data_IF_525961558000
#
_entry.id   IF_525961558000
#
_cell.length_a   1.000
_cell.length_b   1.000
_cell.length_c   1.000
_cell.angle_alpha   90.00
_cell.angle_beta   90.00
_cell.angle_gamma   90.00
#
_symmetry.space_group_name_H-M   'P 1'
#
loop_
_entity.id
_entity.type
_entity.pdbx_description
1 polymer ?
#
# COMPACT_ATOMS: atom_id res chain seq x y z
N UNK A 1 -3.41 30.37 12.17
CA UNK A 1 -2.74 31.46 12.68
C UNK A 1 -1.39 31.04 12.95
N UNK A 2 -0.91 30.02 13.54
CA UNK A 2 0.71 30.00 13.25
C UNK A 2 1.36 30.37 12.03
N UNK A 3 0.59 30.00 10.99
CA UNK A 3 1.33 30.31 9.25
C UNK A 3 0.99 31.68 9.07
N UNK A 4 0.04 32.24 9.13
CA UNK A 4 0.08 33.66 9.10
C UNK A 4 0.78 34.80 9.48
N UNK A 5 1.18 34.17 11.42
CA UNK A 5 2.03 34.83 11.98
C UNK A 5 3.42 34.35 11.59
N UNK A 6 3.96 34.20 10.48
CA UNK A 6 5.53 33.67 9.85
C UNK A 6 6.35 33.13 10.66
N UNK A 7 5.61 32.00 11.80
CA UNK A 7 6.30 30.69 12.60
C UNK A 7 7.18 30.27 11.56
N UNK A 8 8.53 29.86 12.09
CA UNK A 8 9.67 29.13 10.80
C UNK A 8 8.68 27.46 11.00
N UNK A 9 8.60 27.28 10.00
CA UNK A 9 8.00 25.68 9.77
C UNK A 9 9.25 24.93 9.79
N UNK A 10 9.29 23.50 10.14
CA UNK A 10 10.09 22.39 9.65
C UNK A 10 8.98 20.70 9.29
N UNK A 11 9.61 20.21 8.36
CA UNK A 11 9.02 19.42 7.64
C UNK A 11 9.83 18.30 8.67
N UNK A 12 8.94 17.17 9.06
CA UNK A 12 9.53 15.66 9.40
C UNK A 12 9.17 15.23 8.56
N UNK A 13 10.50 14.59 8.23
CA UNK A 13 10.67 13.50 6.66
C UNK A 13 10.90 11.80 6.79
N UNK A 14 11.17 11.74 7.78
CA UNK A 14 10.93 10.32 8.34
C UNK A 14 10.05 9.49 8.45
N UNK A 15 9.93 8.41 7.65
CA UNK A 15 8.52 7.80 7.70
C UNK A 15 8.97 6.27 8.40
N UNK A 16 8.20 6.18 9.02
CA UNK A 16 8.50 5.23 10.17
C UNK A 16 7.22 3.95 10.45
N UNK A 17 5.83 4.39 9.88
CA UNK A 17 4.97 3.27 9.51
C UNK A 17 4.81 2.41 9.22
N UNK A 18 5.34 2.40 8.07
CA UNK A 18 5.68 1.36 6.70
C UNK A 18 6.58 0.18 6.96
N UNK A 19 6.50 -1.38 7.18
CA UNK A 19 7.51 -2.04 7.11
C UNK A 19 7.80 -2.37 5.83
N UNK A 20 7.10 -1.76 4.82
CA UNK A 20 7.29 -1.86 3.76
C UNK A 20 7.30 -0.51 2.95
N UNK A 21 8.19 -0.14 2.05
CA UNK A 21 8.37 1.17 1.87
C UNK A 21 7.32 1.32 0.44
N UNK A 22 7.07 0.23 -0.15
CA UNK A 22 6.11 0.62 -1.48
C UNK A 22 4.55 0.90 -0.79
N UNK A 23 4.30 0.73 0.61
CA UNK A 23 2.86 1.06 0.88
C UNK A 23 2.99 2.73 1.21
N UNK A 24 3.99 3.43 1.52
CA UNK A 24 3.86 4.65 1.43
C UNK A 24 4.77 5.16 -0.13
N UNK A 25 5.33 4.74 -0.86
CA UNK A 25 5.52 5.72 -1.85
C UNK A 25 5.02 5.99 -2.96
N UNK A 26 3.64 5.28 -3.34
CA UNK A 26 2.63 6.32 -4.10
C UNK A 26 2.50 7.64 -3.49
N UNK A 27 2.45 7.41 -1.87
CA UNK A 27 1.24 8.81 -1.42
C UNK A 27 2.73 10.10 -1.53
N UNK A 28 4.18 8.94 -1.09
CA UNK A 28 5.68 9.72 -0.95
C UNK A 28 5.21 10.87 -2.31
N UNK A 29 5.23 10.03 -3.15
CA UNK A 29 5.66 10.53 -4.94
C UNK A 29 4.27 11.99 -4.84
N UNK A 30 2.91 11.24 -4.88
CA UNK A 30 1.86 12.15 -5.02
C UNK A 30 1.42 13.34 -4.23
N UNK A 31 1.98 13.43 -2.85
CA UNK A 31 1.48 14.10 -2.19
C UNK A 31 2.26 14.53 -1.11
N UNK A 32 3.87 14.45 -1.16
CA UNK A 32 4.96 14.95 -0.42
C UNK A 32 5.93 15.17 -1.08
N UNK A 33 6.16 14.90 -2.80
CA UNK A 33 7.14 15.35 -3.89
C UNK A 33 8.27 14.37 -3.23
N UNK A 34 8.01 13.18 -3.18
CA UNK A 34 8.88 12.31 -2.63
C UNK A 34 10.12 12.82 -1.46
N UNK A 35 9.66 13.65 -0.71
CA UNK A 35 10.44 14.15 0.41
C UNK A 35 10.78 13.38 1.23
N UNK A 36 9.76 12.25 1.60
CA UNK A 36 9.98 11.70 2.76
C UNK A 36 11.15 10.40 2.80
N UNK A 37 11.78 10.17 3.60
CA UNK A 37 12.52 8.73 3.28
C UNK A 37 11.80 8.15 4.25
N UNK A 38 12.01 6.79 3.47
CA UNK A 38 11.75 5.20 3.91
C UNK A 38 12.63 4.83 4.35
N UNK A 39 12.85 3.47 4.79
CA UNK A 39 13.74 2.10 5.10
C UNK A 39 13.00 1.09 3.84
N UNK A 40 13.99 0.62 3.15
CA UNK A 40 13.71 -0.59 2.68
C UNK A 40 13.18 -1.79 3.63
N UNK A 41 12.28 -2.96 3.06
CA UNK A 41 12.02 -4.00 3.98
C UNK A 41 12.94 -4.97 4.25
N UNK A 42 12.67 -5.81 5.10
CA UNK A 42 13.38 -6.95 5.11
C UNK A 42 13.54 -8.34 4.11
N UNK A 43 12.71 -7.87 3.11
CA UNK A 43 11.69 -9.07 2.68
C UNK A 43 11.88 -8.74 1.41
N UNK A 44 12.30 -10.01 0.39
CA UNK A 44 12.57 -9.60 -0.95
C UNK A 44 11.50 -9.32 -1.68
N UNK A 45 9.75 -9.00 -1.16
CA UNK A 45 8.90 -8.81 -2.04
C UNK A 45 8.78 -7.96 -3.07
N UNK A 46 8.44 -7.34 -4.28
CA UNK A 46 8.64 -6.06 -4.47
C UNK A 46 7.53 -5.16 -4.50
N UNK A 47 6.67 -5.67 -3.79
CA UNK A 47 5.39 -4.76 -3.37
C UNK A 47 4.85 -5.41 -2.44
N UNK A 48 4.26 -4.56 -0.85
CA UNK A 48 3.60 -5.18 -0.18
C UNK A 48 1.85 -4.49 -0.39
N UNK A 49 1.83 -3.53 -1.44
CA UNK A 49 0.68 -3.45 -2.08
C UNK A 49 0.22 -4.72 -3.49
N UNK A 50 -0.69 -4.89 -3.10
CA UNK A 50 -1.46 -6.09 -4.57
C UNK A 50 -3.10 -5.66 -4.64
N UNK A 51 -3.29 -5.77 -5.79
CA UNK A 51 -4.31 -5.97 -6.87
C UNK A 51 -5.25 -6.65 -6.94
N UNK A 52 -6.77 -7.04 -6.57
CA UNK A 52 -7.44 -8.10 -7.27
C UNK A 52 -8.65 -7.42 -7.97
N UNK A 53 -8.86 -7.87 -8.79
CA UNK A 53 -9.73 -8.05 -10.00
C UNK A 53 -10.63 -8.87 -9.79
N UNK A 54 -12.00 -8.23 -9.58
CA UNK A 54 -13.21 -9.35 -9.43
C UNK A 54 -14.39 -9.47 -10.68
N UNK A 55 -14.97 -10.23 -10.84
CA UNK A 55 -15.83 -9.83 -11.96
C UNK A 55 -17.18 -9.41 -11.74
N UNK A 56 -17.20 -8.08 -10.53
CA UNK A 56 -18.38 -7.65 -10.16
C UNK A 56 -18.88 -6.50 -11.21
N UNK A 57 -20.59 -6.46 -10.40
CA UNK A 57 -20.96 -5.54 -11.08
C UNK A 57 -22.00 -4.55 -10.09
N UNK A 58 -21.33 -3.04 -10.32
CA UNK A 58 -22.19 -2.12 -9.58
C UNK A 58 -23.53 -1.67 -9.57
N UNK A 59 -24.20 -1.90 -8.64
CA UNK A 59 -25.58 -1.43 -8.37
C UNK A 59 -25.54 -0.26 -8.47
N UNK A 60 -26.64 0.51 -8.91
CA UNK A 60 -26.94 2.27 -8.69
C UNK A 60 -28.73 1.84 -8.55
N UNK A 61 -29.25 3.39 -8.00
CA UNK A 61 -30.30 3.49 -8.27
C UNK A 61 -30.84 2.34 -6.94
N UNK A 62 -32.68 1.62 -7.23
CA UNK A 62 -33.34 1.10 -6.48
C UNK A 62 -32.35 -0.59 -6.05
N UNK A 63 -31.44 -0.70 -6.45
CA UNK A 63 -30.41 -1.38 -5.83
C UNK A 63 -29.35 -1.04 -4.97
N UNK A 64 -29.58 0.12 -4.81
CA UNK A 64 -28.27 0.91 -3.22
C UNK A 64 -26.88 0.40 -4.47
N UNK A 65 -26.34 1.42 -3.68
CA UNK A 65 -24.72 1.93 -4.54
C UNK A 65 -23.95 0.89 -3.65
N UNK A 66 -24.09 -0.61 -4.13
CA UNK A 66 -22.84 -1.52 -3.85
C UNK A 66 -22.67 -2.40 -4.99
N UNK A 67 -21.41 -2.92 -4.98
CA UNK A 67 -20.76 -4.12 -5.48
C UNK A 67 -20.78 -5.25 -4.56
N UNK A 68 -21.71 -6.16 -4.84
CA UNK A 68 -21.84 -7.54 -4.11
C UNK A 68 -20.94 -8.35 -4.42
N UNK A 69 -20.57 -8.71 -5.29
CA UNK A 69 -19.44 -9.55 -6.08
C UNK A 69 -17.85 -9.05 -5.48
N UNK A 70 -17.83 -7.17 -5.19
CA UNK A 70 -16.45 -7.72 -4.53
C UNK A 70 -16.38 -7.00 -2.97
N UNK A 71 -17.88 -7.07 -2.34
CA UNK A 71 -18.07 -6.94 -0.97
C UNK A 71 -17.64 -8.68 -0.91
N UNK A 72 -18.04 -10.10 -1.22
CA UNK A 72 -18.00 -10.95 -1.16
C UNK A 72 -16.85 -11.67 -1.10
N UNK A 73 -15.87 -11.12 -2.00
CA UNK A 73 -14.61 -11.16 -2.45
C UNK A 73 -13.59 -10.51 -1.02
N UNK A 74 -13.88 -9.66 -0.34
CA UNK A 74 -13.18 -8.74 0.52
C UNK A 74 -13.28 -10.02 1.60
N UNK A 75 -14.62 -10.26 1.95
CA UNK A 75 -14.88 -10.92 3.06
C UNK A 75 -14.64 -12.55 3.20
N UNK A 76 -14.65 -13.29 1.78
CA UNK A 76 -13.63 -14.80 2.06
C UNK A 76 -12.35 -14.36 2.01
N UNK A 77 -11.35 -13.36 1.71
CA UNK A 77 -10.00 -12.59 2.23
C UNK A 77 -10.06 -12.35 3.61
N UNK A 78 -11.00 -12.14 4.05
CA UNK A 78 -10.56 -11.94 5.50
C UNK A 78 -10.87 -13.09 6.29
N UNK A 79 -12.01 -13.92 5.69
CA UNK A 79 -11.77 -15.08 6.65
C UNK A 79 -10.93 -15.83 6.48
N UNK A 80 -10.13 -16.18 5.09
CA UNK A 80 -9.01 -16.64 4.77
C UNK A 80 -8.08 -16.65 5.69
N UNK A 81 -7.35 -15.42 5.99
CA UNK A 81 -6.51 -14.72 7.09
C UNK A 81 -7.05 -15.12 8.42
N UNK A 82 -8.46 -15.10 8.74
CA UNK A 82 -8.48 -15.19 10.31
C UNK A 82 -8.74 -16.65 10.52
N UNK A 83 -8.69 -17.65 9.35
CA UNK A 83 -8.32 -19.11 9.76
C UNK A 83 -7.18 -19.74 9.07
N UNK A 84 -5.91 -19.02 8.44
CA UNK A 84 -4.78 -19.10 8.06
C UNK A 84 -4.16 -19.20 9.54
N UNK A 85 -3.37 -20.14 10.22
CA UNK A 85 -2.66 -20.30 11.12
C UNK A 85 -1.55 -19.54 11.22
N UNK A 86 -0.60 -19.61 10.06
CA UNK A 86 0.24 -18.44 9.80
C UNK A 86 -0.50 -16.82 10.32
N UNK A 87 -0.85 -16.42 9.80
CA UNK A 87 -1.51 -15.06 9.99
C UNK A 87 -1.99 -14.99 11.70
N UNK A 88 -2.84 -15.95 12.28
CA UNK A 88 -3.28 -15.84 13.45
C UNK A 88 -2.00 -16.07 14.30
N UNK A 89 -0.76 -16.51 14.01
CA UNK A 89 0.31 -16.68 14.63
C UNK A 89 0.87 -15.55 14.53
N UNK A 90 1.18 -14.57 14.16
CA UNK A 90 1.72 -13.39 13.52
C UNK A 90 0.99 -12.23 14.63
N UNK A 91 -0.57 -12.75 14.75
CA UNK A 91 -1.15 -11.40 15.60
C UNK A 91 -1.54 -10.01 14.86
N UNK A 92 -1.28 -10.32 13.32
CA UNK A 92 -1.38 -9.16 12.62
C UNK A 92 -2.69 -8.42 12.27
N UNK A 93 -3.17 -7.12 12.60
CA UNK A 93 -4.21 -6.74 12.73
C UNK A 93 -5.43 -6.62 11.34
N UNK A 94 -6.29 -6.46 10.98
CA UNK A 94 -7.30 -6.53 9.82
C UNK A 94 -8.11 -4.72 9.73
N UNK A 95 -7.82 -4.06 8.77
CA UNK A 95 -8.92 -3.08 8.43
C UNK A 95 -9.49 -3.32 6.85
N UNK A 96 -10.90 -3.46 7.08
CA UNK A 96 -11.29 -3.51 5.75
C UNK A 96 -11.88 -1.58 5.49
N UNK A 97 -11.42 -1.10 4.11
CA UNK A 97 -11.76 0.39 3.71
C UNK A 97 -12.72 0.10 2.42
N UNK A 98 -13.95 1.21 2.22
CA UNK A 98 -14.86 1.34 1.69
C UNK A 98 -15.07 2.67 1.25
N UNK A 99 -15.22 2.21 -0.33
CA UNK A 99 -15.21 4.06 -0.98
C UNK A 99 -16.33 4.66 -0.24
N UNK A 100 -18.09 4.21 -0.08
CA UNK A 100 -18.69 4.57 0.56
C UNK A 100 -19.62 3.92 1.57
N UNK A 101 -20.81 4.32 2.12
CA UNK A 101 -20.93 3.98 3.36
C UNK A 101 -22.30 2.74 3.40
N UNK A 102 -22.86 2.46 1.91
CA UNK A 102 -23.57 1.77 1.40
C UNK A 102 -22.86 0.13 1.15
N UNK A 103 -21.54 0.23 0.41
CA UNK A 103 -20.57 -0.72 0.29
C UNK A 103 -20.06 -1.47 1.63
N UNK A 104 -19.69 0.19 2.70
CA UNK A 104 -19.53 -0.55 3.74
C UNK A 104 -20.46 -1.44 4.47
N UNK A 105 -21.83 -0.73 5.32
CA UNK A 105 -22.88 -1.63 5.46
C UNK A 105 -22.98 -3.08 4.79
N UNK A 106 -23.01 -3.34 3.48
CA UNK A 106 -23.21 -4.41 2.56
C UNK A 106 -21.61 -5.32 3.09
N UNK A 107 -20.29 -5.08 3.07
CA UNK A 107 -19.26 -6.01 3.87
C UNK A 107 -20.02 -6.14 5.12
N UNK A 108 -19.94 -5.03 6.14
CA UNK A 108 -20.75 -5.50 7.59
C UNK A 108 -21.46 -6.46 7.77
N UNK A 109 -22.73 -6.50 6.89
CA UNK A 109 -23.81 -7.48 6.91
C UNK A 109 -22.96 -8.89 6.20
N UNK A 110 -22.53 -8.94 5.67
CA UNK A 110 -21.67 -10.26 5.06
C UNK A 110 -20.74 -10.68 6.27
N UNK A 111 -19.74 -9.96 6.67
CA UNK A 111 -19.08 -10.43 8.00
C UNK A 111 -20.21 -10.96 8.96
N UNK A 112 -20.93 -10.15 9.62
CA UNK A 112 -21.63 -11.16 10.62
C UNK A 112 -22.37 -12.25 9.77
N UNK A 113 -22.77 -12.73 8.90
CA UNK A 113 -22.86 -13.90 8.49
C UNK A 113 -22.26 -14.46 8.40
N UNK A 114 -20.73 -14.38 7.81
CA UNK A 114 -19.61 -14.98 8.25
C UNK A 114 -19.10 -15.51 9.46
N UNK A 115 -18.98 -14.74 10.56
CA UNK A 115 -19.17 -14.88 11.76
C UNK A 115 -20.10 -15.61 12.24
N UNK A 116 -21.41 -16.29 12.28
CA UNK A 116 -22.18 -16.96 12.41
C UNK A 116 -21.73 -18.76 12.08
N UNK A 117 -21.46 -18.21 10.92
CA UNK A 117 -20.75 -20.16 9.72
C UNK A 117 -19.73 -20.22 10.04
N UNK A 118 -18.45 -19.16 10.68
CA UNK A 118 -17.31 -19.39 11.32
C UNK A 118 -16.96 -18.84 12.73
N UNK A 119 -17.29 -19.87 13.45
CA UNK A 119 -17.68 -19.50 15.34
C UNK A 119 -16.05 -19.12 15.60
N UNK A 120 -14.82 -19.56 14.74
CA UNK A 120 -13.58 -19.91 15.43
C UNK A 120 -13.28 -18.00 14.78
N UNK A 121 -13.90 -17.34 13.77
CA UNK A 121 -12.64 -15.69 13.74
C UNK A 121 -13.60 -14.97 15.11
N UNK A 122 -14.83 -15.05 15.52
CA UNK A 122 -15.45 -14.48 16.49
C UNK A 122 -14.17 -13.69 17.28
N UNK A 123 -13.42 -14.07 17.93
CA UNK A 123 -13.10 -13.78 18.50
C UNK A 123 -11.82 -12.63 18.46
N UNK A 124 -11.66 -12.22 17.03
CA UNK A 124 -11.27 -10.90 16.44
C UNK A 124 -11.82 -9.61 16.32
N UNK A 125 -13.16 -10.24 16.80
CA UNK A 125 -14.39 -8.90 16.17
C UNK A 125 -14.48 -8.51 17.44
N UNK A 126 -13.82 -8.90 18.68
CA UNK A 126 -14.45 -7.92 19.91
C UNK A 126 -14.01 -6.72 20.16
N UNK A 127 -14.54 -6.20 21.15
CA UNK A 127 -14.02 -4.61 21.08
C UNK A 127 -13.53 -4.41 22.34
N UNK A 128 -13.40 -5.34 23.45
CA UNK A 128 -11.94 -5.23 24.13
C UNK A 128 -10.86 -5.65 23.65
N UNK A 129 -10.45 -5.99 22.13
CA UNK A 129 -8.71 -5.73 21.69
C UNK A 129 -8.52 -4.54 21.61
N UNK A 130 -7.35 -4.53 21.42
CA UNK A 130 -6.88 -3.28 21.06
C UNK A 130 -6.89 -2.98 19.22
N UNK A 131 -6.57 -4.01 18.66
CA UNK A 131 -6.83 -3.33 17.15
C UNK A 131 -8.15 -4.94 16.47
N UNK A 132 -9.28 -4.73 17.08
CA UNK A 132 -10.34 -5.60 16.46
C UNK A 132 -10.48 -5.20 14.94
N UNK A 133 -10.87 -6.31 14.52
CA UNK A 133 -12.00 -6.17 12.41
C UNK A 133 -12.44 -4.93 12.66
N UNK A 134 -12.02 -3.72 11.27
CA UNK A 134 -12.89 -3.50 11.49
C UNK A 134 -13.14 -2.74 9.89
N UNK A 135 -14.53 -2.31 9.75
CA UNK A 135 -15.06 -1.85 8.52
C UNK A 135 -15.30 -0.48 8.26
N UNK A 136 -14.84 -0.05 7.92
CA UNK A 136 -14.68 2.03 7.80
C UNK A 136 -15.03 2.20 6.13
N UNK A 137 -15.50 3.75 6.25
CA UNK A 137 -15.50 4.10 4.71
C UNK A 137 -14.83 5.09 4.57
N UNK A 138 -14.43 5.64 3.65
CA UNK A 138 -13.73 6.99 3.62
C UNK A 138 -13.85 8.07 4.73
N UNK A 139 -15.06 8.31 4.57
CA UNK A 139 -15.76 9.43 5.58
C UNK A 139 -15.24 9.56 7.23
N UNK A 140 -15.49 8.27 7.49
CA UNK A 140 -15.21 7.99 8.38
C UNK A 140 -13.84 7.18 9.29
N UNK A 141 -12.92 6.80 7.91
CA UNK A 141 -11.49 6.50 8.04
C UNK A 141 -10.50 7.48 8.86
N UNK A 142 -10.32 7.80 10.22
CA UNK A 142 -9.29 8.33 11.08
C UNK A 142 -8.49 7.97 11.73
N UNK A 143 -7.14 8.02 12.14
CA UNK A 143 -6.22 7.29 12.85
C UNK A 143 -6.24 6.09 13.20
N UNK A 144 -6.88 5.63 12.65
CA UNK A 144 -7.15 3.66 12.61
C UNK A 144 -6.13 3.58 11.47
N UNK A 145 -5.14 2.89 12.16
CA UNK A 145 -4.42 1.38 11.02
C UNK A 145 -4.48 0.26 11.29
N UNK A 146 -3.99 -0.59 10.48
CA UNK A 146 -4.09 -2.17 10.79
C UNK A 146 -2.81 -2.45 9.75
N UNK A 147 -2.13 -3.85 9.92
CA UNK A 147 -1.27 -4.45 9.85
C UNK A 147 -1.73 -4.86 8.32
N UNK A 148 -2.77 -5.45 7.95
CA UNK A 148 -3.43 -5.62 6.66
C UNK A 148 -4.63 -4.46 6.40
N UNK A 149 -4.60 -3.89 5.26
CA UNK A 149 -6.00 -3.11 4.90
C UNK A 149 -6.48 -4.04 3.38
N UNK A 150 -7.53 -3.99 3.40
CA UNK A 150 -8.34 -4.47 2.58
C UNK A 150 -9.35 -3.04 2.06
N UNK A 151 -8.70 -2.42 1.06
CA UNK A 151 -9.20 -1.43 0.08
C UNK A 151 -10.38 -1.86 -0.61
N UNK A 152 -11.81 -2.08 -0.80
CA UNK A 152 -12.50 -1.88 -1.39
C UNK A 152 -13.29 -0.80 -2.24
N UNK A 153 -13.27 -0.63 -3.45
CA UNK A 153 -13.81 0.38 -4.65
C UNK A 153 -15.28 0.32 -4.59
N UNK A 154 -15.73 -0.51 -4.99
CA UNK A 154 -17.69 -0.69 -4.34
C UNK A 154 -18.14 -0.09 -5.92
N UNK A 155 -17.44 0.71 -6.65
CA UNK A 155 -18.12 0.94 -7.76
C UNK A 155 -17.46 0.96 -9.32
N UNK A 156 -17.89 0.44 -9.98
CA UNK A 156 -17.82 0.10 -11.39
C UNK A 156 -18.52 0.16 -12.13
N UNK A 157 -18.46 -0.94 -13.37
CA UNK A 157 -19.68 -1.31 -14.42
C UNK A 157 -20.86 -1.50 -14.33
N UNK A 158 -21.78 -1.34 -14.58
CA UNK A 158 -23.38 -1.56 -14.35
C UNK A 158 -23.69 -2.68 -14.90
N UNK A 159 -23.10 -3.08 -15.94
CA UNK A 159 -23.54 -4.45 -16.73
C UNK A 159 -22.20 -5.63 -16.88
N UNK A 160 -22.55 -6.75 -17.13
CA UNK A 160 -21.33 -7.75 -17.38
C UNK A 160 -20.72 -7.34 -18.90
N UNK A 161 -19.47 -7.39 -18.79
CA UNK A 161 -18.67 -7.20 -20.28
C UNK A 161 -18.16 -5.77 -20.69
N UNK A 162 -19.84 -4.48 -19.73
CA UNK A 162 -18.91 -3.48 -19.99
C UNK A 162 -17.62 -2.73 -19.90
N UNK A 163 -17.39 -2.00 -20.87
CA UNK A 163 -16.07 -1.59 -21.18
C UNK A 163 -16.07 -0.08 -21.06
N UNK A 164 -17.14 0.67 -20.67
CA UNK A 164 -16.89 2.24 -20.06
C UNK A 164 -17.79 1.97 -18.11
N UNK A 165 -17.11 2.60 -17.99
CA UNK A 165 -18.23 3.12 -16.66
C UNK A 165 -18.79 4.93 -16.08
N UNK A 166 -19.33 5.02 -15.00
CA UNK A 166 -19.25 6.21 -14.33
C UNK A 166 -18.05 6.87 -13.99
N UNK A 167 -17.64 8.07 -14.10
CA UNK A 167 -16.65 8.54 -13.59
C UNK A 167 -17.13 9.40 -11.82
N UNK A 168 -18.16 9.07 -11.60
CA UNK A 168 -18.75 9.22 -9.99
C UNK A 168 -18.36 8.26 -8.88
N UNK A 169 -16.93 8.15 -8.44
CA UNK A 169 -16.87 7.80 -7.20
C UNK A 169 -17.46 8.46 -5.77
N UNK A 170 -18.12 9.20 -5.98
CA UNK A 170 -19.04 9.39 -4.97
C UNK A 170 -18.24 10.74 -4.12
N UNK A 171 -17.61 10.23 -2.83
CA UNK A 171 -16.76 11.09 -1.78
C UNK A 171 -15.75 11.16 -2.50
N UNK A 172 -15.16 10.47 -3.83
CA UNK A 172 -13.67 10.99 -3.80
C UNK A 172 -14.06 12.30 -4.84
N UNK A 173 -14.76 12.44 -5.93
CA UNK A 173 -15.91 13.26 -6.70
C UNK A 173 -15.60 14.76 -5.89
N UNK A 174 -15.78 14.88 -4.53
CA UNK A 174 -15.84 16.16 -3.79
C UNK A 174 -14.55 16.54 -3.57
N UNK A 175 -14.99 18.04 -3.09
CA UNK A 175 -13.67 18.92 -2.73
C UNK A 175 -12.69 17.81 -1.42
N UNK A 176 -11.45 17.73 -1.32
CA UNK A 176 -10.61 17.22 -0.68
C UNK A 176 -10.73 15.39 -0.64
N UNK A 177 -11.43 15.32 -1.73
CA UNK A 177 -11.00 13.58 -2.01
C UNK A 177 -10.02 13.07 -2.14
N UNK A 178 -8.84 13.82 -2.56
CA UNK A 178 -7.87 13.30 -2.64
C UNK A 178 -6.82 13.38 -1.06
N UNK A 179 -7.20 13.54 0.03
CA UNK A 179 -7.20 13.69 1.05
C UNK A 179 -7.63 12.55 1.91
N UNK A 180 -8.60 12.29 1.55
CA UNK A 180 -9.58 10.44 1.93
C UNK A 180 -8.57 9.77 1.24
N UNK A 181 -8.53 9.87 0.09
CA UNK A 181 -7.91 8.51 -0.62
C UNK A 181 -6.38 8.78 0.12
N UNK A 182 -5.49 9.93 -0.19
CA UNK A 182 -4.10 9.42 1.01
C UNK A 182 -4.61 9.24 2.09
N UNK A 183 -5.28 9.31 2.66
CA UNK A 183 -5.93 8.72 4.08
C UNK A 183 -5.79 7.49 3.94
N UNK A 184 -6.65 7.27 3.34
CA UNK A 184 -6.76 5.47 2.77
C UNK A 184 -5.78 4.65 2.50
N UNK A 185 -5.01 4.85 1.84
CA UNK A 185 -3.93 4.50 0.97
C UNK A 185 -2.62 4.38 2.14
N UNK A 186 -2.75 5.22 3.14
CA UNK A 186 -1.79 4.90 4.41
C UNK A 186 -1.95 4.66 5.31
N UNK A 187 -3.16 3.69 5.17
CA UNK A 187 -3.67 3.36 6.39
C UNK A 187 -3.17 1.66 7.05
N UNK A 188 -2.34 0.95 6.20
CA UNK A 188 -1.81 -0.18 5.87
C UNK A 188 -0.79 -0.15 6.91
N UNK A 189 -0.15 -0.61 7.84
CA UNK A 189 1.82 -0.92 8.25
C UNK A 189 2.55 -2.47 7.92
N UNK A 190 1.67 -3.08 7.29
CA UNK A 190 2.29 -4.27 6.55
C UNK A 190 2.57 -4.98 5.31
N UNK A 191 0.65 -4.58 4.87
CA UNK A 191 0.19 -4.74 3.73
C UNK A 191 -1.27 -4.57 3.47
N UNK A 192 -1.25 -4.10 1.81
CA UNK A 192 -2.40 -3.70 1.22
C UNK A 192 -3.03 -4.35 0.16
N UNK A 193 -3.94 -4.70 0.10
CA UNK A 193 -4.84 -5.14 -0.40
C UNK A 193 -6.18 -3.97 -1.32
N UNK A 194 -6.08 -3.75 -2.91
CA UNK A 194 -6.79 -3.59 -3.40
C UNK A 194 -7.70 -4.12 -4.35
N UNK A 195 -9.56 -3.72 -4.29
CA UNK A 195 -10.38 -4.89 -4.76
C UNK A 195 -11.07 -3.68 -5.77
N UNK A 196 -10.84 -3.83 -6.99
CA UNK A 196 -11.98 -3.37 -8.08
C UNK A 196 -13.02 -4.55 -8.85
N UNK A 197 -13.83 -3.99 -9.35
CA UNK A 197 -14.58 -4.72 -10.34
C UNK A 197 -14.49 -4.19 -12.05
N UNK A 198 -13.14 -3.65 -12.64
CA UNK A 198 -12.93 -2.92 -13.80
C UNK A 198 -11.39 -2.95 -13.68
N UNK A 199 -10.81 -2.21 -14.58
CA UNK A 199 -9.63 -2.37 -15.29
C UNK A 199 -9.37 -1.08 -14.92
N UNK A 200 -8.32 -0.36 -14.53
CA UNK A 200 -7.91 0.78 -14.49
C UNK A 200 -7.83 1.79 -15.88
N UNK A 201 -7.81 1.17 -16.87
CA UNK A 201 -8.25 1.89 -18.05
C UNK A 201 -9.30 2.22 -18.31
N UNK A 202 -10.21 2.40 -17.60
CA UNK A 202 -11.90 2.10 -17.75
C UNK A 202 -12.41 3.49 -16.78
N UNK A 203 -10.88 3.86 -15.92
CA UNK A 203 -11.20 5.20 -15.62
C UNK A 203 -10.71 6.71 -16.44
N UNK A 204 -11.79 6.83 -17.19
CA UNK A 204 -11.46 7.62 -18.41
C UNK A 204 -10.87 9.46 -17.80
N UNK A 205 -9.48 9.90 -17.88
CA UNK A 205 -9.56 10.88 -16.80
C UNK A 205 -9.95 12.64 -17.48
N UNK A 206 -10.05 11.86 -18.91
CA UNK A 206 -10.44 13.17 -19.86
C UNK A 206 -12.17 13.38 -19.74
N UNK A 207 -13.27 12.41 -18.47
CA UNK A 207 -14.37 12.24 -18.50
C UNK A 207 -14.81 13.18 -16.96
N UNK A 208 -13.34 13.30 -16.06
CA UNK A 208 -13.44 13.80 -15.11
C UNK A 208 -11.85 14.64 -14.75
N UNK A 209 -12.53 16.04 -13.98
CA UNK A 209 -11.79 16.70 -13.74
C UNK A 209 -11.02 16.54 -11.74
N UNK A 210 -11.73 15.40 -11.29
CA UNK A 210 -11.36 15.25 -10.28
C UNK A 210 -9.94 14.15 -9.85
N UNK A 211 -8.89 15.36 -9.32
CA UNK A 211 -7.89 14.70 -8.81
C UNK A 211 -7.80 13.36 -8.29
N UNK A 212 -8.55 13.43 -7.55
CA UNK A 212 -8.85 11.70 -6.31
C UNK A 212 -9.51 10.89 -7.39
N UNK A 213 -9.62 11.40 -8.54
CA UNK A 213 -10.47 10.09 -9.07
C UNK A 213 -9.29 9.92 -9.84
N UNK A 214 -8.45 10.71 -11.03
CA UNK A 214 -6.80 10.57 -11.72
C UNK A 214 -5.98 9.40 -10.22
N UNK A 215 -6.14 9.82 -9.15
CA UNK A 215 -4.80 9.51 -8.12
C UNK A 215 -5.33 7.94 -7.92
N UNK A 216 -6.56 7.94 -8.10
CA UNK A 216 -6.50 6.52 -7.90
C UNK A 216 -6.91 5.48 -8.79
N UNK A 217 -7.02 5.76 -10.45
CA UNK A 217 -6.48 5.14 -11.00
C UNK A 217 -4.86 5.04 -11.27
N UNK A 218 -4.21 6.32 -11.48
CA UNK A 218 -2.61 5.75 -10.68
C UNK A 218 -2.40 4.85 -9.44
N UNK A 219 -2.86 4.43 -8.65
CA UNK A 219 -2.83 3.62 -7.44
C UNK A 219 -3.46 2.24 -7.96
N UNK A 220 -4.26 2.06 -8.28
CA UNK A 220 -4.36 0.59 -9.20
C UNK A 220 -3.43 0.53 -10.04
N UNK A 221 -2.89 1.41 -11.25
CA UNK A 221 -1.88 0.41 -11.81
C UNK A 221 -0.55 0.88 -10.80
N UNK A 222 -0.55 1.31 -10.28
CA UNK A 222 0.88 0.85 -9.31
C UNK A 222 0.78 -0.35 -8.45
N UNK A 223 -0.74 -0.80 -7.80
CA UNK A 223 -0.81 -1.99 -7.22
C UNK A 223 -0.20 -2.99 -7.99
N UNK A 224 -1.47 -3.02 -9.57
CA UNK A 224 -0.47 -3.77 -10.54
C UNK A 224 0.90 -4.19 -10.93
N UNK A 225 1.38 -2.78 -11.19
CA UNK A 225 2.56 -3.36 -11.91
C UNK A 225 3.65 -3.30 -10.41
N UNK A 226 3.80 -2.59 -9.61
CA UNK A 226 4.87 -2.26 -8.44
C UNK A 226 5.24 -1.23 -8.58
N UNK A 227 6.48 -1.37 -7.92
CA UNK A 227 7.00 0.30 -8.09
C UNK A 227 7.37 0.95 -8.84
N UNK A 228 7.80 -0.09 -9.90
CA UNK A 228 8.38 0.04 -11.67
C UNK A 228 7.35 0.92 -12.23
N UNK A 229 6.27 1.00 -11.81
CA UNK A 229 5.38 1.88 -12.70
C UNK A 229 5.29 3.34 -12.25
N UNK A 230 5.49 3.36 -10.80
CA UNK A 230 6.45 5.20 -10.80
C UNK A 230 7.47 5.31 -11.43
N UNK A 231 8.63 4.07 -11.28
CA UNK A 231 9.98 4.34 -11.55
C UNK A 231 9.91 4.90 -13.16
N UNK A 232 9.40 4.00 -14.02
CA UNK A 232 9.09 4.19 -15.41
C UNK A 232 8.18 5.56 -15.72
N UNK A 233 7.85 6.15 -15.05
CA UNK A 233 7.32 7.34 -15.23
C UNK A 233 8.48 8.60 -14.85
N UNK A 234 9.09 8.39 -14.23
CA UNK A 234 9.70 9.18 -13.83
C UNK A 234 11.54 9.25 -13.83
N UNK A 235 12.10 8.15 -13.88
CA UNK A 235 13.34 8.10 -13.95
C UNK A 235 14.25 7.86 -15.29
N UNK A 236 13.51 6.82 -16.34
CA UNK A 236 14.28 5.84 -17.04
C UNK A 236 15.15 4.43 -16.53
N UNK A 237 15.54 3.65 -16.99
CA UNK A 237 15.71 2.49 -15.94
C UNK A 237 16.41 2.50 -15.10
N UNK A 238 16.22 2.26 -14.14
CA UNK A 238 17.22 2.21 -12.71
C UNK A 238 18.05 1.35 -13.13
N UNK A 239 19.31 1.66 -12.93
CA UNK A 239 20.94 1.05 -13.36
C UNK A 239 20.64 -0.15 -12.27
N UNK A 240 21.64 -0.91 -12.56
CA UNK A 240 21.97 -2.35 -11.81
C UNK A 240 22.99 -1.70 -10.39
N UNK A 241 23.87 -0.85 -10.60
CA UNK A 241 25.00 -0.59 -9.34
C UNK A 241 24.89 1.32 -9.46
N UNK A 242 25.06 1.86 -8.53
CA UNK A 242 25.71 3.26 -8.32
C UNK A 242 27.41 3.62 -8.27
N UNK A 243 27.85 2.54 -8.07
CA UNK A 243 29.15 2.70 -8.47
C UNK A 243 30.24 1.53 -8.68
N UNK A 244 30.87 1.12 -9.60
CA UNK A 244 32.32 0.05 -9.70
C UNK A 244 32.05 -0.36 -8.86
N UNK A 245 32.66 -0.02 -7.43
CA UNK A 245 33.12 -0.67 -6.06
C UNK A 245 31.55 -1.59 -5.84
N UNK A 246 30.66 -1.07 -5.70
CA UNK A 246 29.51 -1.79 -5.55
C UNK A 246 29.12 -2.96 -6.60
N UNK A 247 29.50 -3.05 -7.44
CA UNK A 247 28.78 -3.81 -8.70
C UNK A 247 30.58 -4.85 -8.12
N UNK A 248 31.91 -4.65 -8.07
CA UNK A 248 32.91 -5.47 -8.00
C UNK A 248 32.48 -6.25 -6.77
N UNK A 249 31.97 -6.05 -5.48
CA UNK A 249 31.35 -6.31 -3.77
C UNK A 249 30.79 -7.34 -4.49
N UNK A 250 29.19 -6.79 -5.29
CA UNK A 250 28.78 -7.48 -5.71
C UNK A 250 28.57 -8.91 -6.67
N UNK A 251 29.87 -8.64 -7.65
CA UNK A 251 30.15 -10.24 -7.90
C UNK A 251 31.39 -10.97 -7.32
N UNK A 252 31.73 -10.20 -6.70
CA UNK A 252 32.81 -10.93 -5.63
C UNK A 252 31.90 -12.21 -4.31
N UNK A 253 30.53 -11.51 -4.09
CA UNK A 253 29.56 -12.21 -3.50
C UNK A 253 29.06 -13.26 -4.08
N UNK A 254 28.64 -13.40 -5.17
CA UNK A 254 28.04 -13.98 -6.54
C UNK A 254 29.10 -15.03 -6.76
N UNK A 255 30.23 -14.92 -6.95
CA UNK A 255 31.40 -16.11 -7.24
C UNK A 255 31.23 -17.15 -6.26
N UNK A 256 31.13 -16.78 -5.08
CA UNK A 256 31.09 -17.55 -3.32
C UNK A 256 29.63 -18.42 -3.02
N UNK A 257 28.94 -17.89 -4.16
CA UNK A 257 27.27 -18.67 -4.43
C UNK A 257 26.41 -17.85 -3.52
N UNK A 258 26.88 -16.93 -3.44
CA UNK A 258 25.52 -15.91 -2.71
C UNK A 258 24.67 -14.93 -3.56
N UNK A 259 23.57 -15.18 -3.56
CA UNK A 259 22.52 -14.36 -4.47
C UNK A 259 22.18 -12.67 -3.65
N UNK A 260 22.33 -12.21 -4.54
CA UNK A 260 22.68 -10.60 -4.35
C UNK A 260 21.54 -9.59 -5.21
N UNK A 261 20.69 -8.95 -4.29
CA UNK A 261 20.07 -8.18 -4.74
C UNK A 261 20.44 -6.34 -5.33
N UNK A 262 20.79 -5.94 -5.97
CA UNK A 262 21.48 -4.02 -5.82
C UNK A 262 20.26 -3.35 -5.65
N UNK A 263 20.86 -2.25 -4.69
CA UNK A 263 19.78 -0.99 -4.68
C UNK A 263 18.49 -1.34 -3.73
N UNK A 264 18.23 -1.74 -2.99
CA UNK A 264 16.99 -2.20 -2.40
C UNK A 264 16.78 -1.07 -2.23
N UNK A 265 15.60 -0.20 -2.28
CA UNK A 265 14.87 0.81 -2.26
C UNK A 265 14.16 1.24 -2.74
N UNK A 266 13.19 2.12 -2.95
CA UNK A 266 12.38 3.69 -3.92
C UNK A 266 12.46 4.84 -3.48
N UNK A 267 12.86 4.79 -2.25
CA UNK A 267 12.95 6.44 -1.50
C UNK A 267 14.64 6.83 -2.12
N UNK A 268 15.13 8.31 -1.68
CA UNK A 268 16.53 8.72 -1.54
C UNK A 268 17.13 7.19 -0.53
N UNK A 269 16.60 7.15 0.41
CA UNK A 269 17.58 5.88 1.19
C UNK A 269 17.45 4.84 0.49
N UNK A 270 18.36 4.14 -0.05
CA UNK A 270 18.84 2.86 -0.25
C UNK A 270 19.51 1.91 0.50
N UNK A 271 19.73 0.51 0.05
CA UNK A 271 20.51 -0.66 0.62
C UNK A 271 21.05 -0.89 -0.63
N UNK A 272 22.76 -0.78 -0.90
CA UNK A 272 23.40 -0.93 -1.73
C UNK A 272 23.72 -2.24 -2.11
N UNK A 273 23.45 -3.40 -1.48
CA UNK A 273 23.41 -4.56 -1.80
C UNK A 273 22.41 -5.53 -0.45
N UNK A 274 21.29 -6.43 -1.25
CA UNK A 274 20.55 -7.05 -0.23
C UNK A 274 20.98 -9.02 -0.41
N UNK A 275 21.53 -9.09 0.41
CA UNK A 275 22.07 -10.68 0.51
C UNK A 275 20.86 -11.82 0.77
N UNK A 276 20.67 -12.62 -0.28
CA UNK A 276 19.35 -13.45 -0.40
C UNK A 276 19.34 -14.84 1.18
N UNK A 277 18.87 -14.56 2.14
CA UNK A 277 18.48 -15.52 2.41
C UNK A 277 18.70 -16.76 1.94
N UNK A 278 19.61 -17.98 2.40
CA UNK A 278 19.74 -19.20 1.41
C UNK A 278 18.84 -20.10 1.78
N UNK A 279 18.40 -20.67 3.40
CA UNK A 279 17.52 -21.19 3.82
C UNK A 279 15.79 -20.61 3.99
N UNK A 280 15.94 -19.22 3.90
CA UNK A 280 14.53 -18.82 3.60
C UNK A 280 14.38 -17.66 2.41
N UNK A 281 14.28 -18.45 0.89
CA UNK A 281 14.13 -17.53 0.22
C UNK A 281 12.71 -16.48 0.04
N UNK A 282 12.86 -15.31 0.29
CA UNK A 282 11.44 -14.10 0.54
C UNK A 282 12.36 -13.42 1.35
N UNK A 283 13.54 -13.40 2.12
CA UNK A 283 14.04 -12.80 3.11
C UNK A 283 15.59 -12.07 3.08
N UNK A 284 15.65 -11.08 3.44
CA UNK A 284 17.25 -10.85 3.34
C UNK A 284 18.02 -11.22 4.19
N UNK A 285 19.07 -11.48 4.67
CA UNK A 285 20.01 -12.23 5.07
C UNK A 285 20.77 -10.98 5.88
N UNK A 286 21.04 -10.08 4.90
CA UNK A 286 21.77 -9.19 5.10
C UNK A 286 21.94 -7.58 4.07
N UNK A 287 22.01 -6.82 4.45
CA UNK A 287 21.83 -5.73 3.81
C UNK A 287 23.92 -5.31 3.78
N UNK A 288 24.05 -4.80 2.44
CA UNK A 288 25.24 -4.68 2.68
C UNK A 288 25.23 -3.03 1.82
N UNK A 289 25.90 -2.27 3.25
CA UNK A 289 26.29 -0.67 2.67
C UNK A 289 28.19 -0.52 1.92
N UNK A 290 28.01 -0.31 0.84
CA UNK A 290 29.51 0.00 0.30
C UNK A 290 29.91 1.80 0.87
N UNK A 291 30.96 1.71 1.06
CA UNK A 291 31.22 3.23 1.64
C UNK A 291 31.65 4.36 0.03
N UNK A 292 30.04 4.02 -0.95
CA UNK A 292 30.35 4.93 -2.03
C UNK A 292 29.60 6.13 -1.95
N UNK A 293 29.27 6.91 -3.05
CA UNK A 293 29.13 8.41 -2.11
C UNK A 293 27.86 8.86 -2.05
N UNK A 294 26.89 7.37 -1.82
CA UNK A 294 25.78 8.31 -0.55
C UNK A 294 25.95 8.09 0.76
N UNK A 295 27.46 7.09 0.96
CA UNK A 295 27.72 7.44 2.49
C UNK A 295 28.45 8.89 2.96
N UNK A 296 28.93 9.14 1.65
CA UNK A 296 29.76 10.83 1.76
C UNK A 296 28.81 12.02 1.85
N UNK A 297 27.55 11.54 1.30
CA UNK A 297 26.30 12.55 0.95
C UNK A 297 25.43 12.47 2.09
N UNK A 298 26.00 12.07 3.12
CA UNK A 298 25.06 12.07 4.45
C UNK A 298 25.06 13.68 5.26
N UNK A 299 24.78 14.61 5.78
CA UNK A 299 24.62 15.44 6.37
C UNK A 299 25.82 15.58 7.53
N UNK A 300 25.40 14.91 8.38
CA UNK A 300 26.27 14.34 9.69
C UNK A 300 25.99 13.10 9.90
N UNK A 301 27.33 12.89 10.95
CA UNK A 301 27.79 11.65 11.75
C UNK A 301 27.07 11.10 12.64
N UNK A 302 25.77 11.76 12.93
CA UNK A 302 24.94 10.72 13.29
C UNK A 302 23.81 10.29 12.19
N UNK A 303 23.80 10.58 10.97
CA UNK A 303 23.05 10.04 9.95
C UNK A 303 23.70 9.27 9.48
N UNK A 304 25.21 8.91 9.62
CA UNK A 304 25.85 8.02 8.96
C UNK A 304 25.72 6.79 10.00
N UNK A 305 26.31 6.57 11.07
CA UNK A 305 26.95 5.57 12.12
C UNK A 305 25.68 5.49 13.11
N UNK A 306 24.83 6.21 13.82
CA UNK A 306 23.78 5.80 14.88
C UNK A 306 22.40 5.84 14.32
N UNK A 307 21.69 6.73 13.57
CA UNK A 307 20.99 6.25 12.64
C UNK A 307 20.04 4.80 12.36
N UNK A 308 21.52 4.61 11.59
CA UNK A 308 21.23 3.47 10.75
C UNK A 308 21.80 2.27 11.40
N UNK A 309 21.61 1.88 12.72
CA UNK A 309 21.79 1.05 13.54
C UNK A 309 20.98 0.67 14.60
N UNK A 310 20.10 1.08 14.85
CA UNK A 310 18.85 0.84 15.15
C UNK A 310 17.44 0.81 14.56
#
# INVERSE_FOLDING_TARGET
ECIGAGVPQHSLTWHYRSRHESLITFSNYRYYGGSLITFPAADTRPSAVSWRKVDGIYAQGKGGRRNQVEAKAIVAEVIARLTDPEFIASGQSIGVITLNAEQQQLVDDLLDQARRDHREIEAFFKEDLAEPVVVKNLETMQGDERDLIILGIGFGPTEPGANVMSMNFGPLNREGGWRRLNVAVTRARREMMLFTSFEPSMIDLNRTSARAVHDLRYFIEFAHQGPKAITAAVRGSVGDYDSPFEQFVAEGLRARGWETHPQIGVSRFRIDLGIVHPDRPGDYLVGVECDGATYHSAATARDRDKVRSE
#
